data_IF_989394588648
#
_entry.id   IF_989394588648
#
_cell.length_a   1.000
_cell.length_b   1.000
_cell.length_c   1.000
_cell.angle_alpha   90.00
_cell.angle_beta   90.00
_cell.angle_gamma   90.00
#
_symmetry.space_group_name_H-M   'P 1'
#
loop_
_entity.id
_entity.type
_entity.pdbx_description
1 polymer ?
#
# COMPACT_ATOMS: atom_id res chain seq x y z
N UNK A 1 -2.07 -19.62 -1.17
CA UNK A 1 -2.21 -17.87 -2.10
C UNK A 1 -3.06 -17.63 -2.53
N UNK A 2 -3.91 -19.13 -3.43
CA UNK A 2 -5.42 -18.23 -4.30
C UNK A 2 -6.32 -17.62 -3.28
N UNK A 3 -6.56 -18.44 -1.99
CA UNK A 3 -7.99 -18.05 -1.84
C UNK A 3 -7.61 -15.91 -1.09
N UNK A 4 -6.61 -15.60 -0.87
CA UNK A 4 -5.79 -14.01 -0.46
C UNK A 4 -5.74 -13.29 -1.95
N UNK A 5 -5.55 -13.86 -2.57
CA UNK A 5 -6.01 -12.88 -3.75
C UNK A 5 -7.33 -12.98 -4.45
N UNK A 6 -8.24 -14.06 -4.13
CA UNK A 6 -9.52 -13.37 -4.37
C UNK A 6 -9.97 -12.17 -3.00
N UNK A 7 -9.79 -12.43 -1.64
CA UNK A 7 -10.16 -11.59 -1.16
C UNK A 7 -9.68 -10.23 -0.98
N UNK A 8 -8.49 -10.27 -1.33
CA UNK A 8 -7.31 -9.00 -1.41
C UNK A 8 -8.50 -8.10 -2.72
N UNK A 9 -8.42 -8.50 -3.70
CA UNK A 9 -9.24 -8.58 -4.72
C UNK A 9 -10.60 -7.71 -4.93
N UNK A 10 -11.21 -8.50 -4.16
CA UNK A 10 -12.61 -8.18 -3.66
C UNK A 10 -12.79 -7.08 -3.07
N UNK A 11 -11.98 -6.46 -1.97
CA UNK A 11 -11.79 -5.51 -0.90
C UNK A 11 -11.55 -4.14 -2.44
N UNK A 12 -10.53 -4.56 -3.29
CA UNK A 12 -10.03 -3.49 -4.02
C UNK A 12 -11.46 -3.24 -5.47
N UNK A 13 -12.01 -4.08 -5.41
CA UNK A 13 -13.57 -4.11 -6.42
C UNK A 13 -14.34 -2.76 -5.90
N UNK A 14 -14.65 -3.17 -4.34
CA UNK A 14 -15.87 -2.63 -3.47
C UNK A 14 -14.95 -1.17 -3.71
N UNK A 15 -14.07 -0.42 -2.99
CA UNK A 15 -13.43 0.80 -2.98
C UNK A 15 -13.21 1.24 -3.58
N UNK A 16 -12.77 0.71 -5.48
CA UNK A 16 -12.64 1.01 -6.53
C UNK A 16 -14.02 1.66 -7.02
N UNK A 17 -15.46 1.30 -6.78
CA UNK A 17 -16.40 1.48 -7.34
C UNK A 17 -17.35 2.33 -6.20
N UNK A 18 -16.99 2.38 -5.09
CA UNK A 18 -17.11 3.30 -3.86
C UNK A 18 -16.17 4.51 -4.46
N UNK A 19 -15.04 4.36 -5.16
CA UNK A 19 -14.22 5.78 -4.86
C UNK A 19 -15.00 6.62 -6.56
N UNK A 20 -15.10 5.58 -7.36
CA UNK A 20 -15.81 6.38 -8.15
C UNK A 20 -16.99 7.02 -7.85
N UNK A 21 -17.88 6.43 -7.39
CA UNK A 21 -19.51 7.42 -6.85
C UNK A 21 -19.35 8.67 -6.10
N UNK A 22 -17.69 8.37 -5.39
CA UNK A 22 -17.53 9.52 -4.17
C UNK A 22 -17.07 10.80 -5.51
N UNK A 23 -15.90 10.55 -6.26
CA UNK A 23 -14.89 11.15 -6.82
C UNK A 23 -15.02 11.26 -8.08
N UNK A 24 -16.31 10.39 -8.65
CA UNK A 24 -16.36 10.73 -10.42
C UNK A 24 -16.22 12.43 -10.63
N UNK A 25 -15.51 12.09 -11.76
CA UNK A 25 -15.24 13.83 -12.75
C UNK A 25 -14.94 14.68 -11.94
N UNK A 26 -14.07 14.67 -10.98
CA UNK A 26 -13.70 16.19 -9.64
C UNK A 26 -12.43 16.25 -10.02
N UNK A 27 -11.66 15.08 -10.38
CA UNK A 27 -10.38 15.05 -11.26
C UNK A 27 -9.97 14.94 -12.21
N UNK A 28 -9.83 15.48 -13.27
CA UNK A 28 -9.07 15.47 -14.82
C UNK A 28 -7.41 15.21 -15.04
N UNK A 29 -7.76 14.69 -15.55
CA UNK A 29 -6.34 14.77 -16.79
C UNK A 29 -6.77 15.62 -18.06
N UNK A 30 -5.31 16.56 -18.18
CA UNK A 30 -5.21 17.56 -19.56
C UNK A 30 -3.88 17.88 -19.90
N UNK A 31 -4.34 17.70 -21.65
CA UNK A 31 -2.92 17.64 -21.99
C UNK A 31 -2.01 19.14 -21.96
N UNK A 32 -0.86 19.13 -21.67
CA UNK A 32 -0.15 20.23 -21.62
C UNK A 32 -0.40 21.30 -22.59
N UNK A 33 -1.22 21.40 -23.67
CA UNK A 33 -1.32 22.34 -24.56
C UNK A 33 -3.18 22.56 -24.60
N UNK A 34 -3.57 22.15 -23.42
CA UNK A 34 -5.35 22.37 -23.19
C UNK A 34 -5.36 23.71 -23.03
N UNK A 35 -6.21 24.33 -23.66
CA UNK A 35 -6.78 25.59 -23.40
C UNK A 35 -8.10 25.48 -22.19
N UNK A 36 -8.26 24.49 -22.01
CA UNK A 36 -9.25 24.38 -21.13
C UNK A 36 -9.36 25.08 -19.73
N UNK A 37 -10.39 25.70 -18.94
CA UNK A 37 -9.90 26.38 -17.98
C UNK A 37 -9.66 25.55 -16.94
N UNK A 38 -8.49 26.20 -15.63
CA UNK A 38 -8.10 25.03 -14.83
C UNK A 38 -7.44 23.87 -15.28
N UNK A 39 -7.12 23.66 -16.59
CA UNK A 39 -6.26 22.70 -16.44
C UNK A 39 -4.79 22.25 -15.96
N UNK A 40 -4.37 23.31 -15.72
CA UNK A 40 -2.92 23.14 -14.56
C UNK A 40 -3.51 22.65 -13.20
N UNK A 41 -4.85 22.99 -13.17
CA UNK A 41 -5.11 22.55 -11.67
C UNK A 41 -6.14 21.49 -11.55
N UNK A 42 -5.35 20.41 -12.83
CA UNK A 42 -6.52 18.64 -12.86
C UNK A 42 -8.48 19.23 -13.19
N UNK A 43 -8.85 20.47 -13.52
CA UNK A 43 -9.61 20.63 -13.78
C UNK A 43 -10.65 21.43 -12.75
N UNK A 44 -10.07 21.51 -11.30
CA UNK A 44 -10.81 22.05 -10.31
C UNK A 44 -10.33 23.32 -9.78
N UNK A 45 -10.56 24.36 -9.26
CA UNK A 45 -10.15 25.76 -8.55
C UNK A 45 -9.79 25.28 -7.36
N UNK A 46 -10.06 24.38 -6.48
CA UNK A 46 -9.97 24.01 -5.29
C UNK A 46 -8.60 23.28 -5.46
N UNK A 47 -8.08 22.66 -6.71
CA UNK A 47 -6.59 22.21 -6.29
C UNK A 47 -5.38 23.33 -7.22
N UNK A 48 -5.91 24.43 -6.58
CA UNK A 48 -4.93 25.82 -7.34
C UNK A 48 -3.73 25.70 -6.17
N UNK A 49 -2.38 25.53 -6.37
CA UNK A 49 -1.52 25.94 -5.78
C UNK A 49 -1.13 24.40 -4.79
N UNK A 50 -2.20 23.14 -5.07
CA UNK A 50 -2.14 22.19 -4.42
C UNK A 50 -0.40 21.43 -4.40
N UNK A 51 0.09 20.49 -3.86
CA UNK A 51 0.93 19.57 -3.99
C UNK A 51 0.67 18.81 -5.17
N UNK A 52 -0.85 18.33 -5.18
CA UNK A 52 -1.72 17.17 -5.82
C UNK A 52 -1.13 17.65 -7.43
N UNK A 53 -1.73 18.95 -7.43
CA UNK A 53 -1.51 19.56 -9.29
C UNK A 53 0.14 19.64 -9.31
N UNK A 54 0.51 20.33 -8.47
CA UNK A 54 2.25 20.06 -9.09
C UNK A 54 3.06 18.60 -8.83
N UNK A 55 2.89 17.64 -8.13
CA UNK A 55 2.99 16.59 -8.48
C UNK A 55 2.48 16.34 -9.57
N UNK A 56 2.16 16.56 -10.31
CA UNK A 56 0.99 16.04 -11.47
C UNK A 56 0.39 14.64 -11.57
N UNK A 57 -0.22 14.57 -10.46
CA UNK A 57 -1.45 13.42 -9.88
C UNK A 57 -2.70 13.47 -10.87
N UNK A 58 -2.36 14.60 -11.57
CA UNK A 58 -4.05 14.63 -12.24
C UNK A 58 -4.49 13.36 -13.13
N UNK A 59 -3.13 13.00 -13.45
CA UNK A 59 -3.74 11.34 -13.82
C UNK A 59 -4.42 10.82 -13.03
N UNK A 60 -4.08 10.19 -11.79
CA UNK A 60 -4.58 9.69 -11.00
C UNK A 60 -6.31 10.06 -10.18
N UNK A 61 -6.85 9.50 -11.29
CA UNK A 61 -8.37 9.90 -11.45
C UNK A 61 -9.09 8.64 -10.75
N UNK A 62 -10.82 8.77 -10.16
CA UNK A 62 -11.35 7.85 -10.14
C UNK A 62 -12.73 8.38 -11.38
N UNK A 63 -12.40 8.59 -12.48
CA UNK A 63 -13.51 8.90 -13.48
C UNK A 63 -14.14 7.47 -14.15
N UNK A 64 -12.83 6.45 -14.26
CA UNK A 64 -13.05 4.99 -14.87
C UNK A 64 -12.76 3.68 -13.75
N UNK A 65 -13.29 2.60 -13.95
CA UNK A 65 -12.51 1.65 -13.33
C UNK A 65 -11.03 1.28 -13.24
N UNK A 66 -10.60 1.37 -14.47
CA UNK A 66 -9.29 0.82 -14.54
C UNK A 66 -8.36 2.03 -13.62
N UNK A 67 -8.40 3.22 -13.78
CA UNK A 67 -7.78 4.49 -13.70
C UNK A 67 -7.94 4.41 -12.12
N UNK A 68 -9.23 4.28 -11.41
CA UNK A 68 -9.58 3.97 -9.60
C UNK A 68 -8.14 3.02 -9.18
N UNK A 69 -8.24 1.58 -9.99
CA UNK A 69 -7.64 0.69 -9.78
C UNK A 69 -6.19 0.89 -9.68
N UNK A 70 -6.11 1.82 -10.52
CA UNK A 70 -4.80 1.95 -10.44
C UNK A 70 -4.23 3.08 -9.03
N UNK A 71 -5.06 4.10 -8.59
CA UNK A 71 -4.92 4.55 -7.99
C UNK A 71 -5.10 4.09 -6.51
N UNK A 72 -5.93 2.76 -6.73
CA UNK A 72 -5.84 2.29 -5.26
C UNK A 72 -4.23 1.19 -5.26
N UNK A 73 -4.45 0.90 -6.21
CA UNK A 73 -2.48 0.22 -6.18
C UNK A 73 -1.65 1.10 -6.06
N UNK A 74 -1.43 2.37 -6.48
CA UNK A 74 -0.45 2.88 -6.23
C UNK A 74 -0.64 3.45 -4.58
N UNK A 75 -1.87 3.69 -4.27
CA UNK A 75 -1.49 3.77 -2.59
C UNK A 75 -1.33 2.90 -1.77
N UNK A 76 -1.44 1.28 -2.42
CA UNK A 76 -1.01 -0.05 -1.72
C UNK A 76 0.32 0.00 -1.96
N UNK A 77 0.78 -0.03 -3.01
CA UNK A 77 2.30 -0.26 -3.65
C UNK A 77 3.36 0.83 -3.42
N UNK A 78 2.69 1.85 -3.06
CA UNK A 78 3.91 3.01 -2.29
C UNK A 78 3.52 3.09 -1.06
N UNK A 79 3.51 1.77 -0.53
CA UNK A 79 4.29 1.02 1.28
C UNK A 79 5.44 1.81 1.51
N UNK A 80 5.66 3.06 1.83
CA UNK A 80 6.92 3.64 2.89
C UNK A 80 8.22 3.87 1.87
N UNK A 81 8.61 5.23 1.13
CA UNK A 81 9.78 5.79 1.26
C UNK A 81 9.68 7.21 1.83
N UNK A 82 8.85 7.45 3.35
CA UNK A 82 9.05 8.65 3.71
C UNK A 82 8.42 7.94 5.34
N UNK A 83 8.68 6.76 6.17
CA UNK A 83 8.39 6.80 7.24
C UNK A 83 10.12 6.31 8.13
N UNK A 84 11.15 6.28 7.45
CA UNK A 84 12.41 6.37 7.22
C UNK A 84 13.71 7.72 7.47
N UNK A 85 13.25 8.59 7.06
CA UNK A 85 14.64 9.63 7.26
C UNK A 85 13.85 11.19 7.71
N UNK A 86 13.30 11.61 8.59
CA UNK A 86 13.76 12.39 9.58
C UNK A 86 12.68 13.85 9.23
N UNK A 87 12.15 13.85 10.06
CA UNK A 87 11.62 16.03 10.78
C UNK A 87 11.27 16.41 9.76
N UNK A 88 9.76 16.25 9.31
CA UNK A 88 8.78 17.35 9.00
C UNK A 88 7.48 16.71 9.24
N UNK A 89 6.68 17.42 10.00
CA UNK A 89 5.18 17.36 10.29
C UNK A 89 4.94 17.37 8.61
N UNK A 90 4.07 16.50 7.86
CA UNK A 90 3.09 16.02 7.37
C UNK A 90 2.87 14.63 6.33
N UNK A 91 1.92 13.96 7.09
CA UNK A 91 2.35 12.58 6.48
C UNK A 91 1.78 12.48 4.94
N UNK A 92 2.29 11.49 4.00
CA UNK A 92 1.51 12.28 3.01
C UNK A 92 0.19 11.16 2.30
N UNK A 93 -0.35 10.40 3.33
CA UNK A 93 -1.94 9.93 4.12
C UNK A 93 -2.09 11.49 3.52
N UNK A 94 -1.90 12.34 4.39
CA UNK A 94 -3.01 13.47 4.75
C UNK A 94 -2.69 14.30 3.58
N UNK A 95 -1.61 14.43 2.63
CA UNK A 95 -1.51 15.46 1.51
C UNK A 95 -2.74 14.97 0.21
N UNK A 96 -3.20 13.33 0.14
CA UNK A 96 -3.49 12.70 -0.44
C UNK A 96 -5.50 12.74 -0.34
N UNK A 97 -5.23 12.77 0.96
CA UNK A 97 -6.80 12.91 1.86
C UNK A 97 -7.05 14.78 1.70
N UNK A 98 -6.36 15.42 2.07
CA UNK A 98 -6.31 16.84 2.08
C UNK A 98 -6.48 17.61 0.28
N UNK A 99 -5.91 16.77 -0.64
CA UNK A 99 -5.96 17.04 -2.17
C UNK A 99 -7.91 16.44 -2.35
N UNK A 100 -8.20 15.60 -1.64
CA UNK A 100 -9.40 14.86 -2.05
C UNK A 100 -10.91 15.94 -1.05
N UNK A 101 -10.34 16.04 -0.11
CA UNK A 101 -11.15 16.82 0.38
C UNK A 101 -11.45 18.19 0.31
N UNK A 102 -10.19 18.94 -0.43
CA UNK A 102 -10.75 20.13 -0.81
C UNK A 102 -11.20 20.45 -1.93
N UNK A 103 -11.35 19.16 -2.90
CA UNK A 103 -12.59 19.29 -3.88
C UNK A 103 -13.62 18.67 -3.67
N UNK A 104 -14.07 18.07 -2.35
CA UNK A 104 -14.89 17.38 -1.94
C UNK A 104 -15.66 17.29 -0.46
N UNK A 105 -16.66 17.14 -0.07
CA UNK A 105 -16.81 17.13 1.44
C UNK A 105 -16.17 16.18 2.44
N UNK A 106 -15.95 16.93 3.66
CA UNK A 106 -15.41 16.31 4.86
C UNK A 106 -15.30 14.56 5.18
N UNK A 107 -16.09 13.87 4.56
CA UNK A 107 -15.78 12.55 4.84
C UNK A 107 -15.00 11.78 3.36
N UNK A 108 -14.42 12.62 2.46
CA UNK A 108 -13.53 11.76 1.59
C UNK A 108 -12.50 11.13 2.50
N UNK A 109 -11.89 12.05 3.53
CA UNK A 109 -10.13 11.31 4.04
C UNK A 109 -10.83 10.23 4.81
N UNK A 110 -12.13 10.39 5.42
CA UNK A 110 -12.53 8.79 6.21
C UNK A 110 -12.26 7.87 5.16
N UNK A 111 -12.51 8.29 3.72
CA UNK A 111 -12.37 7.03 2.42
C UNK A 111 -10.78 6.29 2.83
N UNK A 112 -10.04 7.16 2.68
CA UNK A 112 -8.68 6.76 2.35
C UNK A 112 -8.04 6.47 3.54
N UNK A 113 -8.55 6.79 4.89
CA UNK A 113 -8.07 5.97 6.10
C UNK A 113 -8.70 4.72 6.43
N UNK A 114 -9.72 4.52 5.69
CA UNK A 114 -10.59 3.29 6.05
C UNK A 114 -9.96 2.28 4.68
N UNK A 115 -9.33 2.68 3.97
CA UNK A 115 -8.58 1.72 2.61
C UNK A 115 -7.60 1.41 3.21
N UNK A 116 -7.04 2.63 3.83
CA UNK A 116 -5.49 2.04 4.24
C UNK A 116 -5.37 1.16 5.11
N UNK A 117 -6.27 1.38 6.26
CA UNK A 117 -6.57 0.34 7.49
C UNK A 117 -6.52 -0.93 6.83
N UNK A 118 -7.65 -1.14 6.25
CA UNK A 118 -7.97 -2.54 5.47
C UNK A 118 -7.18 -3.23 4.77
N UNK A 119 -6.42 -2.44 3.49
CA UNK A 119 -5.59 -2.78 3.19
C UNK A 119 -4.27 -3.01 2.87
N UNK A 120 -3.81 -1.60 3.89
CA UNK A 120 -1.88 -1.69 3.95
C UNK A 120 -1.82 -2.47 5.13
N UNK A 121 -2.80 -2.06 6.36
CA UNK A 121 -2.38 -2.48 8.08
C UNK A 121 -2.72 -3.79 8.08
N UNK A 122 -3.81 -4.45 7.23
CA UNK A 122 -4.53 -5.29 7.75
C UNK A 122 -3.69 -6.86 6.83
N UNK A 123 -4.51 -6.55 5.65
CA UNK A 123 -4.27 -7.47 4.89
C UNK A 123 -2.32 -7.67 4.14
N UNK A 124 -1.67 -6.70 4.19
CA UNK A 124 -0.73 -6.55 4.17
C UNK A 124 0.40 -7.53 5.54
N UNK A 125 0.20 -7.08 6.68
CA UNK A 125 0.88 -7.43 8.00
C UNK A 125 -0.02 -9.10 8.01
N UNK A 126 -1.19 -9.60 7.61
CA UNK A 126 -1.39 -10.68 7.37
C UNK A 126 -0.44 -11.41 6.58
N UNK A 127 -0.22 -11.01 5.43
CA UNK A 127 0.59 -11.65 4.25
C UNK A 127 1.86 -11.45 5.10
N UNK A 128 2.63 -10.75 5.59
CA UNK A 128 3.69 -11.08 6.11
C UNK A 128 3.63 -11.75 7.29
N UNK A 129 2.66 -11.62 8.36
CA UNK A 129 3.11 -12.85 9.48
C UNK A 129 3.09 -14.56 8.61
N UNK A 130 2.38 -14.81 7.61
CA UNK A 130 1.96 -15.72 7.23
C UNK A 130 3.42 -16.21 6.53
N UNK A 131 4.09 -15.04 5.88
CA UNK A 131 5.46 -15.73 5.16
C UNK A 131 6.70 -15.82 6.20
N UNK A 132 6.63 -14.97 7.35
CA UNK A 132 6.97 -15.06 7.92
C UNK A 132 7.05 -16.35 9.48
N UNK A 133 5.77 -16.69 9.11
CA UNK A 133 5.80 -18.47 10.35
C UNK A 133 6.23 -19.24 8.93
N UNK A 134 6.20 -19.07 8.04
CA UNK A 134 6.52 -20.15 6.66
C UNK A 134 8.20 -20.49 7.15
N UNK A 135 8.89 -19.21 7.11
CA UNK A 135 10.77 -19.14 7.51
C UNK A 135 10.85 -19.28 8.79
N UNK A 136 9.88 -18.96 9.75
CA UNK A 136 10.90 -19.32 11.29
C UNK A 136 10.68 -20.72 11.52
N UNK A 137 9.21 -21.52 10.22
CA UNK A 137 8.92 -23.31 10.86
C UNK A 137 10.50 -23.61 9.83
N UNK A 138 10.46 -23.44 8.89
CA UNK A 138 11.88 -23.74 7.89
C UNK A 138 13.69 -23.55 8.83
N UNK A 139 13.32 -22.25 9.70
CA UNK A 139 14.40 -21.98 10.59
C UNK A 139 14.70 -23.30 11.67
N UNK A 140 13.21 -23.32 11.89
CA UNK A 140 13.33 -24.18 13.19
C UNK A 140 14.05 -25.43 13.22
N UNK A 141 13.72 -26.28 11.90
CA UNK A 141 13.93 -27.50 11.39
C UNK A 141 15.46 -27.54 11.54
N UNK A 142 15.91 -26.70 10.67
CA UNK A 142 17.66 -26.20 10.63
C UNK A 142 17.79 -26.98 11.83
N UNK A 143 17.69 -26.01 12.79
CA UNK A 143 18.10 -25.46 13.70
C UNK A 143 18.28 -27.12 14.37
N UNK A 144 17.23 -28.13 14.59
CA UNK A 144 16.96 -28.60 15.19
C UNK A 144 17.77 -29.95 14.60
N UNK A 145 18.12 -30.48 13.22
CA UNK A 145 19.14 -31.34 12.66
C UNK A 145 20.64 -31.04 13.12
N UNK A 146 20.63 -29.52 13.14
CA UNK A 146 21.99 -29.28 13.37
C UNK A 146 22.90 -29.92 14.86
N UNK A 147 21.70 -29.73 15.73
CA UNK A 147 22.03 -30.07 16.97
C UNK A 147 21.77 -31.49 17.26
N UNK A 148 21.51 -31.95 16.07
CA UNK A 148 21.04 -33.28 16.77
C UNK A 148 22.24 -34.10 15.72
N UNK A 149 22.77 -33.62 14.97
CA UNK A 149 23.84 -33.86 14.26
C UNK A 149 25.18 -33.61 14.91
N UNK A 150 25.17 -32.34 15.61
CA UNK A 150 26.28 -32.27 16.79
C UNK A 150 26.60 -33.54 17.64
N UNK A 151 25.33 -33.43 18.26
CA UNK A 151 25.26 -34.51 19.49
C UNK A 151 25.60 -35.81 19.16
N UNK A 152 25.42 -36.56 18.11
CA UNK A 152 25.93 -37.73 17.14
C UNK A 152 27.55 -37.69 17.05
N UNK A 153 27.87 -36.44 16.97
CA UNK A 153 29.34 -36.26 16.43
C UNK A 153 30.19 -36.16 17.90
N UNK A 154 29.55 -35.58 19.27
CA UNK A 154 30.08 -35.45 20.21
C UNK A 154 30.22 -37.22 20.69
N UNK A 155 29.05 -37.94 20.71
CA UNK A 155 28.97 -38.99 21.21
C UNK A 155 30.24 -39.71 20.66
N UNK A 156 30.34 -39.86 18.84
CA UNK A 156 31.25 -40.69 18.49
C UNK A 156 32.61 -40.44 18.62
N UNK A 157 32.69 -38.84 18.76
CA UNK A 157 34.27 -38.33 19.68
C UNK A 157 34.59 -38.93 21.48
N UNK A 158 33.32 -38.98 21.78
CA UNK A 158 33.53 -39.71 22.96
C UNK A 158 33.92 -40.91 23.32
N UNK A 159 33.00 -42.07 22.29
CA UNK A 159 33.80 -43.18 22.26
C UNK A 159 34.50 -43.85 21.60
N UNK A 160 35.76 -42.94 21.29
CA UNK A 160 36.48 -43.00 20.22
C UNK A 160 37.49 -42.60 21.00
N UNK A 161 37.61 -42.18 22.43
CA UNK A 161 38.98 -41.92 23.44
C UNK A 161 38.81 -43.22 24.44
N UNK A 162 38.38 -43.64 24.32
CA UNK A 162 38.14 -45.71 25.42
C UNK A 162 38.78 -46.30 24.97
N UNK A 163 39.05 -46.28 23.67
CA UNK A 163 40.60 -47.25 22.86
C UNK A 163 41.87 -46.60 23.28
#
# INVERSE_FOLDING_TARGET
SRQWDFSSQVVYCVFATVGMELFHGKIQFFPANSNAPHALECGNPALKDSLFARGKYCKNNFNNFASSFIVLMELTVVNQWHDILSLLPLTPIILFANGFANVTVQPAKLYFIAFHIVMVIIIVNIFVSFILEAFFVEYSLEKSEVETAIEQKIQELGMGVQE
#
